data_IF_315121978387
#
_entry.id   IF_315121978387
#
_cell.length_a   1.000
_cell.length_b   1.000
_cell.length_c   1.000
_cell.angle_alpha   90.00
_cell.angle_beta   90.00
_cell.angle_gamma   90.00
#
_symmetry.space_group_name_H-M   'P 1'
#
loop_
_entity.id
_entity.type
_entity.pdbx_description
1 polymer ?
#
# COMPACT_ATOMS: atom_id res chain seq x y z
N UNK A 1 5.93 77.70 25.32
CA UNK A 1 5.72 76.67 24.28
C UNK A 1 7.37 75.85 24.55
N UNK A 2 6.56 74.25 24.98
CA UNK A 2 6.16 73.51 24.37
C UNK A 2 6.92 73.41 23.06
N UNK A 3 8.00 71.88 23.06
CA UNK A 3 8.10 70.57 22.81
C UNK A 3 9.53 70.22 23.10
N UNK A 4 10.13 68.80 24.23
CA UNK A 4 9.55 67.32 23.76
C UNK A 4 9.36 67.02 22.62
N UNK A 5 10.54 65.97 22.05
CA UNK A 5 11.44 65.05 22.89
C UNK A 5 11.95 64.37 21.74
N UNK A 6 13.23 63.95 21.97
CA UNK A 6 13.94 62.31 22.76
C UNK A 6 13.14 61.31 21.60
N UNK A 7 13.86 60.52 20.63
CA UNK A 7 14.17 59.42 20.70
C UNK A 7 14.88 58.89 19.79
N UNK A 8 15.99 58.38 19.74
CA UNK A 8 16.83 57.32 18.79
C UNK A 8 17.07 56.92 19.44
N UNK A 9 16.85 55.01 17.81
CA UNK A 9 17.61 53.79 17.86
C UNK A 9 16.86 52.64 18.24
N UNK A 10 16.94 51.72 17.16
CA UNK A 10 17.02 50.66 17.17
C UNK A 10 16.42 49.85 18.33
N UNK A 11 15.14 48.84 17.80
CA UNK A 11 15.11 46.87 17.83
C UNK A 11 14.32 46.61 16.87
N UNK A 12 15.50 46.47 16.04
CA UNK A 12 15.30 45.00 14.91
C UNK A 12 15.40 43.70 15.88
N UNK A 13 13.62 43.29 15.54
CA UNK A 13 13.41 41.93 15.89
C UNK A 13 11.96 41.87 15.36
N UNK A 14 11.43 40.79 14.38
CA UNK A 14 10.73 40.03 14.57
C UNK A 14 9.98 39.66 13.00
N UNK A 15 11.02 39.04 12.28
CA UNK A 15 11.34 37.57 11.59
C UNK A 15 10.16 36.71 12.30
N UNK A 16 9.48 36.54 12.29
CA UNK A 16 8.23 35.54 13.13
C UNK A 16 6.97 35.21 12.65
N UNK A 17 6.80 34.06 12.38
CA UNK A 17 5.35 33.56 11.49
C UNK A 17 5.24 33.27 10.19
N UNK A 18 5.30 33.07 9.22
CA UNK A 18 4.89 31.95 8.56
C UNK A 18 5.76 31.42 7.78
N UNK A 19 6.45 30.23 8.48
CA UNK A 19 6.48 28.90 8.13
C UNK A 19 5.02 27.99 7.91
N UNK A 20 4.31 28.60 6.83
CA UNK A 20 3.95 27.54 6.64
C UNK A 20 4.46 26.42 5.79
N UNK A 21 4.49 25.43 6.70
CA UNK A 21 4.92 24.17 5.99
C UNK A 21 4.70 23.99 4.92
N UNK A 22 4.69 24.34 3.57
CA UNK A 22 4.28 23.39 2.07
C UNK A 22 4.98 21.99 2.61
N UNK A 23 4.12 21.42 3.24
CA UNK A 23 4.13 20.23 3.01
C UNK A 23 3.76 19.70 1.75
N UNK A 24 3.57 20.13 0.78
CA UNK A 24 3.57 19.60 -0.44
C UNK A 24 2.21 18.48 -0.20
N UNK A 25 0.92 18.77 0.09
CA UNK A 25 -0.43 18.17 -0.87
C UNK A 25 -0.11 18.11 -2.01
N UNK A 26 0.67 17.44 -2.74
CA UNK A 26 0.55 16.81 -3.91
C UNK A 26 -0.86 16.39 -4.17
N UNK A 27 -1.63 17.16 -5.11
CA UNK A 27 -2.95 16.80 -5.32
C UNK A 27 -3.00 15.60 -5.79
N UNK A 28 -3.65 14.35 -4.76
CA UNK A 28 -3.89 13.03 -4.76
C UNK A 28 -5.25 12.96 -6.08
N UNK A 29 -4.41 12.27 -6.65
CA UNK A 29 -5.30 12.36 -7.93
C UNK A 29 -6.24 10.80 -8.13
N UNK A 30 -6.64 10.00 -7.62
CA UNK A 30 -7.47 8.69 -7.57
C UNK A 30 -8.16 8.62 -5.89
N UNK A 31 -9.25 8.07 -6.40
CA UNK A 31 -10.09 7.62 -4.74
C UNK A 31 -9.23 7.24 -3.95
N UNK A 32 -9.00 7.34 -2.66
CA UNK A 32 -8.13 6.90 -1.56
C UNK A 32 -8.93 5.63 -1.33
N UNK A 33 -8.15 4.56 -1.28
CA UNK A 33 -8.35 3.06 -1.17
C UNK A 33 -8.13 2.92 0.51
N UNK A 34 -8.93 2.58 1.50
CA UNK A 34 -8.39 2.62 3.01
C UNK A 34 -9.31 0.96 3.19
N UNK A 35 -8.41 0.55 4.10
CA UNK A 35 -8.99 -0.61 5.09
C UNK A 35 -8.52 -0.38 6.57
N UNK A 36 -9.49 -0.93 7.51
CA UNK A 36 -8.98 -1.03 8.51
C UNK A 36 -8.16 -2.02 9.07
N UNK A 37 -7.29 -1.62 10.26
CA UNK A 37 -6.38 -2.25 10.90
C UNK A 37 -6.80 -3.47 11.99
N UNK A 38 -6.66 -4.57 11.72
CA UNK A 38 -7.91 -5.52 12.38
C UNK A 38 -7.01 -5.16 14.48
N UNK A 39 -7.78 -4.84 14.95
CA UNK A 39 -7.16 -4.17 16.35
C UNK A 39 -6.89 -3.33 16.77
N UNK A 40 -7.16 -2.34 15.63
CA UNK A 40 -6.57 -0.59 15.52
C UNK A 40 -7.95 -0.04 15.61
N UNK A 41 -8.15 1.33 15.91
CA UNK A 41 -8.98 2.40 15.38
C UNK A 41 -8.63 3.00 14.59
N UNK A 42 -7.58 2.38 13.52
CA UNK A 42 -6.56 2.93 12.51
C UNK A 42 -7.27 2.09 11.21
N UNK A 43 -6.83 2.58 10.13
CA UNK A 43 -6.83 2.42 8.80
C UNK A 43 -6.14 2.97 7.81
N UNK A 44 -5.62 1.71 7.00
CA UNK A 44 -4.60 1.45 6.24
C UNK A 44 -5.25 2.34 4.80
N UNK A 45 -4.42 3.37 4.35
CA UNK A 45 -5.22 4.42 2.94
C UNK A 45 -4.34 4.22 2.04
N UNK A 46 -3.84 3.89 1.03
CA UNK A 46 -3.35 4.24 -0.06
C UNK A 46 -3.69 5.32 -1.69
N UNK A 47 -3.82 6.56 -1.81
CA UNK A 47 -3.78 7.47 -2.71
C UNK A 47 -2.53 7.29 -3.95
N UNK A 48 -2.93 7.11 -5.13
CA UNK A 48 -2.14 7.29 -6.29
C UNK A 48 -2.43 8.14 -6.81
N UNK A 49 -0.82 8.82 -7.10
CA UNK A 49 -0.16 10.07 -7.64
C UNK A 49 -0.27 10.24 -9.27
N UNK A 50 -0.36 11.36 -9.54
CA UNK A 50 -0.67 11.57 -11.04
C UNK A 50 0.75 11.35 -12.00
N UNK A 51 2.20 10.28 -11.22
CA UNK A 51 3.16 10.33 -11.69
C UNK A 51 3.14 8.97 -11.21
N UNK A 52 1.84 8.03 -11.17
CA UNK A 52 1.61 6.37 -10.77
C UNK A 52 2.26 6.32 -9.70
N UNK A 53 2.92 6.73 -8.78
CA UNK A 53 3.44 6.67 -7.31
C UNK A 53 2.18 6.82 -6.40
N UNK A 54 2.78 5.28 -5.41
CA UNK A 54 1.79 4.94 -4.13
C UNK A 54 2.39 6.13 -3.51
N UNK A 55 0.96 6.27 -2.37
CA UNK A 55 1.18 7.42 -1.19
C UNK A 55 0.80 5.95 -0.38
N UNK A 56 1.00 5.81 0.72
CA UNK A 56 0.64 5.24 1.95
C UNK A 56 0.88 5.80 2.97
N UNK A 57 -0.61 5.57 4.18
CA UNK A 57 -0.93 6.58 5.44
C UNK A 57 -1.47 5.70 5.94
N UNK A 58 -1.84 6.12 7.63
CA UNK A 58 -2.14 5.79 8.68
C UNK A 58 -3.19 6.84 8.62
N UNK A 59 -4.55 6.54 9.09
CA UNK A 59 -5.32 7.63 9.59
C UNK A 59 -6.46 7.05 10.51
N UNK A 60 -6.44 7.47 11.91
CA UNK A 60 -7.29 7.46 12.94
C UNK A 60 -8.84 7.60 12.40
N UNK A 61 -9.38 6.80 12.52
CA UNK A 61 -11.10 6.44 12.28
C UNK A 61 -12.25 7.22 13.08
N UNK A 62 -11.26 8.34 13.89
CA UNK A 62 -12.14 9.58 14.56
C UNK A 62 -11.47 10.55 13.91
N UNK A 63 -12.63 11.61 14.31
CA UNK A 63 -12.79 13.18 14.13
C UNK A 63 -11.20 13.71 14.71
N UNK A 64 -10.62 13.33 15.34
CA UNK A 64 -9.26 13.49 15.56
C UNK A 64 -8.17 12.62 15.37
N UNK A 65 -8.23 11.82 14.68
CA UNK A 65 -7.27 10.74 14.45
C UNK A 65 -6.05 11.25 13.59
N UNK A 66 -4.71 11.45 14.19
CA UNK A 66 -3.38 11.77 13.70
C UNK A 66 -3.46 10.81 12.54
N UNK A 67 -3.04 11.84 11.33
CA UNK A 67 -3.22 11.15 10.01
C UNK A 67 -1.52 10.84 9.85
N UNK A 68 -1.00 10.18 9.57
CA UNK A 68 0.55 9.46 9.48
C UNK A 68 1.39 9.09 7.75
N UNK A 69 1.97 10.17 7.34
CA UNK A 69 2.27 8.79 6.15
C UNK A 69 3.45 8.21 6.36
N UNK A 70 3.54 6.99 5.92
CA UNK A 70 4.64 6.10 5.63
C UNK A 70 5.85 6.34 4.70
N UNK A 71 6.53 7.35 4.88
CA UNK A 71 6.88 7.39 4.06
C UNK A 71 8.14 6.08 3.34
N UNK A 72 8.21 5.71 3.94
CA UNK A 72 9.38 4.15 3.81
C UNK A 72 8.82 3.12 3.47
N UNK A 73 7.49 3.38 2.90
CA UNK A 73 6.69 2.06 1.74
C UNK A 73 6.21 2.78 0.61
N UNK A 74 6.39 1.77 -0.46
CA UNK A 74 6.05 1.91 -1.49
C UNK A 74 5.95 0.49 -2.18
N UNK A 75 4.49 0.26 -2.52
CA UNK A 75 4.60 -1.31 -3.80
C UNK A 75 5.07 -1.09 -5.14
N UNK A 76 4.86 0.42 -5.59
CA UNK A 76 5.10 0.97 -7.14
C UNK A 76 6.60 1.49 -7.31
N UNK A 77 7.87 0.65 -7.88
CA UNK A 77 9.41 1.10 -7.24
C UNK A 77 9.33 2.41 -7.92
N UNK A 78 10.03 3.05 -7.53
CA UNK A 78 10.76 4.56 -8.24
C UNK A 78 11.52 4.56 -8.80
N UNK A 79 11.14 3.95 -10.04
CA UNK A 79 11.91 3.93 -11.23
C UNK A 79 10.99 4.29 -12.18
N UNK A 80 10.84 4.99 -13.39
CA UNK A 80 10.77 5.21 -14.63
C UNK A 80 9.45 4.08 -14.54
N UNK A 81 9.06 2.75 -14.81
CA UNK A 81 8.57 1.73 -15.17
C UNK A 81 6.81 2.77 -14.72
N UNK A 82 6.16 2.05 -16.11
CA UNK A 82 5.04 2.14 -16.00
C UNK A 82 4.13 1.28 -14.88
N UNK A 83 4.48 1.62 -13.63
CA UNK A 83 3.55 0.38 -12.68
C UNK A 83 1.92 1.02 -12.09
N UNK A 84 1.29 0.25 -11.84
CA UNK A 84 -0.30 0.90 -12.27
C UNK A 84 -0.76 0.01 -10.80
N UNK A 85 -1.62 0.40 -10.08
CA UNK A 85 -2.00 -0.01 -8.55
C UNK A 85 -3.60 -0.70 -8.96
N UNK A 86 -3.56 -1.78 -8.60
CA UNK A 86 -4.68 -2.81 -8.81
C UNK A 86 -5.60 -2.58 -7.29
N UNK A 87 -5.25 -3.60 -6.52
CA UNK A 87 -6.09 -3.73 -5.14
C UNK A 87 -5.44 -3.78 -3.81
N UNK A 88 -5.70 -4.04 -2.38
CA UNK A 88 -5.02 -4.59 -1.56
C UNK A 88 -5.33 -5.18 -0.58
N UNK A 89 -5.42 -5.77 0.60
CA UNK A 89 -6.21 -6.57 1.31
C UNK A 89 -5.55 -6.90 2.54
N UNK A 90 -6.09 -6.39 3.84
CA UNK A 90 -4.85 -7.07 4.87
C UNK A 90 -6.01 -7.98 5.36
N UNK A 91 -5.07 -9.24 6.00
CA UNK A 91 -5.54 -10.09 7.04
C UNK A 91 -5.89 -10.37 7.99
N UNK A 92 -7.21 -11.05 8.23
CA UNK A 92 -7.89 -10.59 9.38
C UNK A 92 -7.08 -10.50 10.74
N UNK A 93 -6.04 -11.29 11.42
CA UNK A 93 -5.08 -11.08 12.12
C UNK A 93 -4.27 -10.28 12.40
N UNK A 94 -4.33 -9.13 10.63
CA UNK A 94 -3.34 -7.80 10.86
C UNK A 94 -2.01 -8.05 10.29
N UNK A 95 -1.66 -9.30 10.25
CA UNK A 95 -0.41 -9.89 9.97
C UNK A 95 0.16 -9.32 8.88
N UNK A 96 -0.69 -9.29 7.54
CA UNK A 96 0.00 -9.70 6.42
C UNK A 96 -1.13 -8.70 5.34
N UNK A 97 -0.49 -7.44 4.64
CA UNK A 97 -0.38 -6.79 3.95
C UNK A 97 -0.69 -7.63 2.36
N UNK A 98 -1.23 -8.02 1.75
CA UNK A 98 -1.72 -8.52 0.29
C UNK A 98 -1.73 -7.32 -0.61
N UNK A 99 -1.41 -6.88 -1.81
CA UNK A 99 -1.00 -5.82 -2.82
C UNK A 99 -1.03 -6.51 -4.16
N UNK A 100 -2.05 -6.23 -5.00
CA UNK A 100 -2.12 -6.49 -6.67
C UNK A 100 -1.42 -5.31 -7.25
N UNK A 101 -0.27 -5.26 -7.96
CA UNK A 101 -0.36 -3.87 -9.18
C UNK A 101 0.32 -4.93 -10.06
N UNK A 102 0.25 -3.75 -11.46
CA UNK A 102 0.64 -4.17 -12.57
C UNK A 102 1.94 -3.58 -13.30
N UNK A 103 3.22 -4.08 -13.18
CA UNK A 103 4.15 -2.83 -13.63
C UNK A 103 4.48 -3.63 -15.50
N UNK A 104 3.94 -2.47 -16.27
CA UNK A 104 4.52 -2.47 -17.39
C UNK A 104 3.26 -3.64 -18.07
N UNK A 105 1.96 -3.36 -17.63
CA UNK A 105 0.78 -4.60 -18.16
C UNK A 105 0.96 -5.52 -17.34
N UNK A 106 2.28 -6.34 -16.57
CA UNK A 106 2.22 -7.36 -15.94
C UNK A 106 1.56 -7.21 -14.24
N UNK A 107 0.67 -8.11 -13.95
CA UNK A 107 0.14 -8.31 -12.54
C UNK A 107 1.28 -8.92 -11.76
N UNK A 108 1.22 -8.35 -10.70
CA UNK A 108 1.90 -8.84 -9.87
C UNK A 108 1.06 -9.09 -8.05
N UNK A 109 1.06 -9.77 -7.86
CA UNK A 109 1.10 -10.28 -6.05
C UNK A 109 2.11 -10.13 -5.06
N UNK A 110 1.68 -9.12 -4.52
CA UNK A 110 2.44 -9.25 -3.54
C UNK A 110 2.39 -8.94 -2.23
N UNK A 111 3.01 -9.75 -1.04
CA UNK A 111 2.57 -9.42 0.07
C UNK A 111 3.91 -9.22 1.25
N UNK A 112 3.69 -8.26 1.81
CA UNK A 112 3.88 -7.51 3.22
C UNK A 112 3.68 -7.27 4.59
N UNK A 113 4.54 -7.81 5.35
CA UNK A 113 4.35 -7.80 6.84
C UNK A 113 3.67 -6.33 6.96
N UNK A 114 2.51 -6.53 8.10
CA UNK A 114 2.13 -5.24 8.23
C UNK A 114 2.98 -4.69 9.40
N UNK A 115 3.32 -5.28 10.82
CA UNK A 115 4.19 -4.58 11.26
C UNK A 115 5.31 -3.91 10.84
N UNK A 116 6.47 -4.49 9.52
CA UNK A 116 7.31 -3.54 9.38
C UNK A 116 6.53 -2.50 8.63
N UNK A 117 5.37 -2.66 8.02
CA UNK A 117 4.90 -1.12 7.06
C UNK A 117 4.56 -0.09 8.20
N UNK A 118 4.34 -0.97 9.35
CA UNK A 118 3.50 0.70 10.42
C UNK A 118 4.63 0.73 10.83
N UNK A 119 5.38 0.42 11.20
CA UNK A 119 7.19 0.33 12.18
C UNK A 119 8.08 1.21 11.10
N UNK A 120 7.47 0.72 9.88
CA UNK A 120 8.85 1.58 8.75
C UNK A 120 9.73 1.20 8.97
N UNK A 121 10.24 0.12 9.41
CA UNK A 121 11.37 -0.81 9.33
C UNK A 121 11.48 -1.17 7.85
N UNK A 122 12.51 -1.74 7.56
CA UNK A 122 12.86 -2.93 6.23
C UNK A 122 12.69 -4.05 6.36
N UNK A 123 12.65 -5.04 5.78
CA UNK A 123 11.90 -6.50 5.30
C UNK A 123 13.13 -6.87 5.39
N UNK A 124 13.26 -7.89 6.34
CA UNK A 124 15.02 -8.68 5.82
C UNK A 124 14.64 -9.96 5.33
N UNK A 125 13.81 -10.42 5.05
CA UNK A 125 13.29 -11.34 4.66
C UNK A 125 12.01 -11.94 3.99
N UNK A 126 11.75 -11.04 2.83
CA UNK A 126 10.78 -10.56 1.66
C UNK A 126 10.05 -11.45 1.71
N UNK A 127 8.92 -11.04 1.76
CA UNK A 127 7.80 -11.97 1.36
C UNK A 127 8.01 -12.28 0.11
N UNK A 128 7.12 -13.56 -0.36
CA UNK A 128 7.06 -14.34 -1.73
C UNK A 128 6.23 -12.95 -2.61
N UNK A 129 6.36 -13.41 -3.74
CA UNK A 129 5.48 -12.79 -4.65
C UNK A 129 4.91 -13.95 -5.91
N UNK A 130 3.73 -13.43 -6.57
CA UNK A 130 3.09 -14.68 -7.57
C UNK A 130 3.11 -13.95 -9.04
N UNK A 131 3.48 -13.90 -9.93
CA UNK A 131 3.50 -12.86 -10.80
C UNK A 131 2.43 -13.91 -12.00
N UNK A 132 1.83 -13.19 -12.56
CA UNK A 132 0.48 -13.62 -13.23
C UNK A 132 0.96 -12.82 -14.52
N UNK A 133 1.15 -13.60 -15.89
CA UNK A 133 1.47 -12.88 -17.05
C UNK A 133 1.39 -13.93 -18.07
N UNK A 134 0.55 -14.14 -19.39
CA UNK A 134 -0.56 -12.91 -19.62
C UNK A 134 -1.75 -13.38 -18.37
N UNK A 135 -2.24 -12.45 -18.16
CA UNK A 135 -3.51 -12.39 -17.39
C UNK A 135 -4.21 -11.13 -16.45
N UNK A 136 -5.26 -11.83 -15.87
CA UNK A 136 -5.35 -10.72 -14.75
C UNK A 136 -5.25 -11.80 -13.08
N UNK A 137 -5.33 -10.64 -12.19
CA UNK A 137 -4.95 -11.29 -10.66
C UNK A 137 -6.18 -10.56 -10.04
N UNK A 138 -7.12 -10.96 -9.45
CA UNK A 138 -8.15 -10.55 -7.94
C UNK A 138 -7.79 -10.84 -6.67
N UNK A 139 -8.37 -10.27 -6.18
CA UNK A 139 -8.22 -10.47 -4.51
C UNK A 139 -9.48 -11.42 -3.98
N UNK A 140 -9.88 -12.16 -3.38
CA UNK A 140 -11.12 -12.82 -3.62
C UNK A 140 -11.83 -12.36 -1.85
N UNK A 141 -10.34 -12.42 -1.10
CA UNK A 141 -10.08 -11.96 -0.01
C UNK A 141 -9.94 -13.07 1.34
N UNK A 142 -9.58 -13.12 2.60
CA UNK A 142 -9.03 -13.84 3.67
C UNK A 142 -10.03 -15.04 3.83
N UNK A 143 -9.68 -16.03 4.37
CA UNK A 143 -10.58 -16.82 5.07
C UNK A 143 -9.80 -17.62 6.76
N UNK A 144 -8.28 -17.14 6.24
CA UNK A 144 -7.82 -16.95 7.64
C UNK A 144 -6.44 -15.60 7.59
N UNK A 145 -5.74 -15.77 8.61
CA UNK A 145 -4.79 -14.76 8.43
C UNK A 145 -3.46 -15.38 7.75
N UNK A 146 -3.22 -16.56 7.64
CA UNK A 146 -2.57 -17.15 6.57
C UNK A 146 -2.93 -17.88 5.02
N UNK A 147 -4.50 -17.06 5.01
CA UNK A 147 -4.90 -18.34 4.03
C UNK A 147 -6.02 -16.90 2.95
N UNK A 148 -4.84 -16.87 1.84
CA UNK A 148 -5.79 -16.12 0.79
C UNK A 148 -6.61 -17.06 -0.47
N UNK A 149 -7.74 -16.28 -0.78
CA UNK A 149 -8.25 -16.86 -1.66
C UNK A 149 -8.37 -15.75 -3.07
N UNK A 150 -7.51 -16.05 -4.18
CA UNK A 150 -7.49 -14.94 -5.39
C UNK A 150 -7.86 -15.76 -6.26
N UNK A 151 -8.31 -14.46 -7.19
CA UNK A 151 -9.10 -15.59 -8.52
C UNK A 151 -8.12 -14.50 -10.06
N UNK A 152 -7.90 -15.86 -10.59
CA UNK A 152 -6.81 -15.57 -11.68
C UNK A 152 -7.22 -16.75 -13.35
N UNK A 153 -7.66 -15.79 -14.35
CA UNK A 153 -7.81 -16.37 -15.74
C UNK A 153 -6.21 -17.83 -16.19
N UNK A 154 -4.66 -17.16 -15.20
CA UNK A 154 -3.90 -18.04 -15.67
C UNK A 154 -4.03 -19.91 -14.82
N UNK A 155 -3.93 -20.72 -15.17
CA UNK A 155 -3.21 -21.63 -14.30
C UNK A 155 -1.70 -21.27 -14.19
N UNK A 156 -2.38 -21.36 -12.36
CA UNK A 156 -1.37 -20.55 -11.66
C UNK A 156 -0.78 -21.87 -10.99
N UNK A 157 -1.63 -22.77 -10.63
CA UNK A 157 -0.63 -24.64 -10.35
C UNK A 157 -0.11 -25.37 -11.15
N UNK A 158 -0.51 -25.32 -12.51
CA UNK A 158 0.90 -25.06 -13.15
C UNK A 158 0.98 -24.04 -14.73
N UNK A 159 1.74 -23.11 -13.77
CA UNK A 159 2.08 -22.04 -14.11
C UNK A 159 3.20 -22.31 -15.79
N UNK A 160 2.82 -21.56 -16.90
CA UNK A 160 3.36 -21.79 -17.97
C UNK A 160 3.66 -20.34 -18.77
N UNK A 161 4.06 -20.12 -19.29
CA UNK A 161 4.77 -18.66 -19.65
C UNK A 161 4.19 -18.73 -21.18
N UNK A 162 3.49 -18.10 -21.33
CA UNK A 162 2.80 -18.13 -22.66
C UNK A 162 1.40 -18.79 -22.88
N UNK A 163 1.33 -19.80 -21.85
CA UNK A 163 -0.25 -20.53 -21.45
C UNK A 163 -1.69 -19.85 -22.26
N UNK A 164 -2.18 -20.21 -22.86
CA UNK A 164 -3.65 -19.59 -23.19
C UNK A 164 -4.23 -19.29 -21.98
N UNK A 165 -5.24 -18.10 -21.99
CA UNK A 165 -5.87 -17.44 -20.66
C UNK A 165 -6.96 -18.88 -20.55
N UNK A 166 -7.62 -19.01 -19.50
CA UNK A 166 -8.58 -20.19 -19.28
C UNK A 166 -9.87 -18.72 -18.84
N UNK A 167 -11.26 -19.82 -18.09
CA UNK A 167 -11.69 -18.99 -17.40
C UNK A 167 -11.21 -18.63 -16.13
N UNK A 168 -11.80 -17.44 -15.17
CA UNK A 168 -10.87 -17.64 -14.07
C UNK A 168 -11.48 -18.37 -12.99
N UNK A 169 -10.70 -18.57 -12.40
CA UNK A 169 -10.21 -19.80 -11.18
C UNK A 169 -10.07 -19.14 -9.52
N UNK A 170 -10.50 -19.68 -8.87
CA UNK A 170 -10.17 -19.36 -7.41
C UNK A 170 -8.84 -20.18 -6.89
N UNK A 171 -7.88 -19.74 -6.03
CA UNK A 171 -6.39 -20.51 -6.20
C UNK A 171 -6.81 -20.34 -4.33
N UNK A 172 -5.95 -21.00 -3.59
CA UNK A 172 -6.08 -20.84 -2.22
C UNK A 172 -4.31 -20.48 -2.11
N UNK A 173 -4.15 -19.65 -1.74
CA UNK A 173 -2.67 -18.84 -1.15
C UNK A 173 -2.23 -19.27 -0.20
N UNK A 174 -1.55 -20.20 0.41
CA UNK A 174 -1.35 -20.03 1.89
C UNK A 174 -0.03 -19.75 2.22
N UNK A 175 -0.04 -19.00 3.31
CA UNK A 175 1.08 -18.29 4.00
C UNK A 175 1.29 -18.53 5.12
N UNK A 176 1.96 -19.84 5.73
CA UNK A 176 2.30 -20.30 6.82
C UNK A 176 3.75 -19.76 7.41
N UNK A 177 4.19 -18.74 8.20
CA UNK A 177 5.21 -18.47 8.20
C UNK A 177 6.10 -17.06 7.71
N UNK A 178 5.24 -16.74 7.00
CA UNK A 178 5.94 -15.82 5.56
C UNK A 178 6.35 -17.01 4.32
N UNK A 179 6.30 -18.13 4.40
CA UNK A 179 6.68 -18.79 3.28
C UNK A 179 5.60 -19.05 2.11
N UNK A 180 5.64 -19.53 0.77
CA UNK A 180 5.11 -20.09 0.42
C UNK A 180 4.71 -21.35 0.63
N UNK A 181 3.87 -21.90 0.99
CA UNK A 181 3.76 -23.23 0.84
C UNK A 181 3.64 -23.75 -0.60
N UNK A 182 4.77 -25.33 -0.80
CA UNK A 182 4.79 -25.51 -2.13
C UNK A 182 3.58 -25.78 -2.80
N UNK A 183 2.20 -25.75 -2.18
CA UNK A 183 0.97 -26.11 -2.69
C UNK A 183 0.41 -24.90 -2.81
N UNK A 184 1.18 -23.73 -3.59
CA UNK A 184 0.63 -22.33 -3.53
C UNK A 184 -0.33 -21.94 -4.38
N UNK A 185 -1.46 -23.05 -4.85
CA UNK A 185 -2.32 -22.73 -5.65
C UNK A 185 -3.12 -24.36 -6.09
N UNK A 186 -3.89 -24.60 -5.05
CA UNK A 186 -4.89 -25.50 -4.86
C UNK A 186 -6.02 -25.31 -5.32
N UNK A 187 -6.35 -25.45 -6.35
CA UNK A 187 -7.70 -25.18 -7.30
C UNK A 187 -8.34 -25.18 -6.43
N UNK A 188 -9.87 -24.08 -6.10
CA UNK A 188 -11.23 -24.65 -5.76
C UNK A 188 -11.39 -25.27 -6.41
N UNK A 189 -12.11 -26.27 -6.56
CA UNK A 189 -13.24 -26.65 -7.63
C UNK A 189 -13.80 -26.40 -6.92
N UNK A 190 -14.86 -25.54 -8.28
CA UNK A 190 -16.38 -25.30 -7.49
C UNK A 190 -17.27 -26.21 -7.36
N UNK A 191 -18.76 -26.61 -6.60
CA UNK A 191 -18.62 -27.36 -6.45
C UNK A 191 -20.17 -28.11 -7.58
#
# INVERSE_FOLDING_TARGET
>A
MRTFALACIFATTLVGCANLSEHTTQALYNPLQCQSIPGSDEQLCVAITRNRGDVWLVSGNSAYGETRLLESFSCMGGGNSAASFGEFSISPGGTYLAVVIAEEGHPFLFFRRMNTILNETEETDPLPSIPVYPGGLTIQGWRTDNLLIISSDQDLAHYRHGAALQASQDYRVYLPEGTLSEDVTIKIRKP
#
